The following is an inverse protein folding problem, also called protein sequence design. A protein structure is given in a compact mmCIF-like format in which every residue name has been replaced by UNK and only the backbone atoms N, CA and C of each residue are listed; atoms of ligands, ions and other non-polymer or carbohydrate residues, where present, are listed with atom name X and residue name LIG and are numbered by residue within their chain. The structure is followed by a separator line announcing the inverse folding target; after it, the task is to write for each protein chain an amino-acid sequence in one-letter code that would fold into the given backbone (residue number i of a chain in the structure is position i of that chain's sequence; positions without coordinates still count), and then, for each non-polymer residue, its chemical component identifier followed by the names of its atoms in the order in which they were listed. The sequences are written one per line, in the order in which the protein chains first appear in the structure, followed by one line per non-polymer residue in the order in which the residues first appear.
data_IF_349598532384
#
_entry.id   IF_349598532384
#
_cell.length_a   1.000
_cell.length_b   1.000
_cell.length_c   1.000
_cell.angle_alpha   90.00
_cell.angle_beta   90.00
_cell.angle_gamma   90.00
#
_symmetry.space_group_name_H-M   'P 1'
#
loop_
_entity.id
_entity.type
_entity.pdbx_description
1 polymer ?
#
# COMPACT_ATOMS: atom_id res chain seq x y z
N UNK A 1 -18.98 -5.76 -1.26
CA UNK A 1 -18.22 -5.24 -0.34
C UNK A 1 -17.88 -4.88 0.85
N UNK A 2 -17.11 -5.84 1.89
CA UNK A 2 -17.10 -5.77 3.06
C UNK A 2 -15.79 -4.68 2.73
N UNK A 3 -15.80 -3.81 3.91
CA UNK A 3 -14.75 -2.56 4.00
C UNK A 3 -15.29 -1.26 3.79
N UNK A 4 -15.88 -0.42 4.27
CA UNK A 4 -16.48 0.94 4.11
C UNK A 4 -15.67 1.92 4.52
N UNK A 5 -14.13 2.14 4.42
CA UNK A 5 -13.46 3.02 4.21
C UNK A 5 -13.37 3.66 3.12
N UNK A 6 -14.23 4.56 2.66
CA UNK A 6 -13.22 5.05 1.32
C UNK A 6 -12.70 6.46 1.33
N UNK A 7 -12.06 7.30 -0.03
CA UNK A 7 -10.97 7.89 0.26
C UNK A 7 -11.72 9.35 1.03
N UNK A 8 -13.06 9.23 0.15
CA UNK A 8 -14.54 10.37 1.47
C UNK A 8 -14.44 9.83 2.62
N UNK A 9 -14.43 8.56 3.09
CA UNK A 9 -15.15 8.53 4.29
C UNK A 9 -14.35 7.70 4.81
N UNK A 10 -12.93 7.79 4.87
CA UNK A 10 -12.04 6.85 5.99
C UNK A 10 -12.41 6.42 7.25
N UNK A 11 -13.18 7.07 7.79
CA UNK A 11 -13.45 7.00 9.22
C UNK A 11 -14.35 5.78 9.14
N UNK A 12 -15.19 5.24 8.01
CA UNK A 12 -15.52 4.20 8.19
C UNK A 12 -15.02 2.66 8.47
N UNK A 13 -14.03 2.39 7.80
CA UNK A 13 -12.89 1.71 7.88
C UNK A 13 -11.51 1.32 7.33
N UNK A 14 -11.32 0.28 6.33
CA UNK A 14 -10.08 1.06 5.80
C UNK A 14 -10.21 1.16 4.09
N UNK A 15 -9.55 2.03 3.86
CA UNK A 15 -9.32 2.38 2.48
C UNK A 15 -8.32 1.84 2.00
N UNK A 16 -8.35 1.31 0.83
CA UNK A 16 -7.36 0.45 0.19
C UNK A 16 -7.14 1.01 -1.07
N UNK A 17 -5.78 1.16 -1.88
CA UNK A 17 -5.24 1.92 -3.02
C UNK A 17 -4.62 0.88 -3.79
N UNK A 18 -4.88 0.72 -4.77
CA UNK A 18 -4.48 -0.24 -5.60
C UNK A 18 -3.08 -0.04 -7.10
N UNK A 19 -1.80 0.57 -7.14
CA UNK A 19 -1.29 1.30 -7.97
C UNK A 19 0.02 0.28 -8.67
N UNK A 20 -0.53 0.82 -9.99
CA UNK A 20 0.56 -0.03 -11.00
C UNK A 20 1.57 0.50 -10.97
N UNK A 21 2.67 -0.63 -10.49
CA UNK A 21 4.32 -0.67 -11.08
C UNK A 21 4.55 -1.35 -12.14
N UNK A 22 5.30 -0.72 -13.37
CA UNK A 22 5.65 -1.33 -14.46
C UNK A 22 7.02 -1.08 -15.19
N UNK A 23 7.55 -2.11 -15.06
CA UNK A 23 8.68 -2.40 -15.71
C UNK A 23 8.75 -1.60 -17.04
N UNK A 24 10.47 -0.69 -17.27
CA UNK A 24 10.55 -0.16 -18.33
C UNK A 24 9.84 1.51 -18.23
N UNK A 25 9.00 1.72 -17.12
CA UNK A 25 8.51 3.17 -17.43
C UNK A 25 8.22 3.21 -16.19
N UNK A 26 7.91 4.79 -15.99
CA UNK A 26 8.18 5.72 -14.39
C UNK A 26 6.73 6.51 -14.22
N UNK A 27 6.65 5.22 -13.48
CA UNK A 27 5.14 5.17 -13.20
C UNK A 27 5.26 5.34 -11.26
N UNK A 28 4.16 6.40 -10.46
CA UNK A 28 3.73 6.51 -9.31
C UNK A 28 4.28 5.20 -8.41
N UNK A 29 3.32 3.99 -9.24
CA UNK A 29 3.86 2.69 -8.01
C UNK A 29 5.51 2.26 -8.43
N UNK A 30 6.28 2.65 -9.02
CA UNK A 30 7.45 2.36 -9.26
C UNK A 30 8.57 3.30 -8.47
N UNK A 31 7.83 4.24 -7.43
CA UNK A 31 8.86 4.95 -6.86
C UNK A 31 7.97 4.52 -5.34
N UNK A 32 7.81 3.82 -5.15
CA UNK A 32 6.98 2.95 -4.04
C UNK A 32 8.04 1.42 -3.52
N UNK A 33 8.97 1.01 -4.66
CA UNK A 33 9.58 0.32 -4.82
C UNK A 33 11.07 0.36 -4.89
N UNK A 34 12.14 -0.67 -4.43
CA UNK A 34 13.42 -0.63 -4.78
C UNK A 34 13.48 -1.79 -5.19
N UNK A 35 13.65 -1.98 -6.39
CA UNK A 35 13.25 -3.17 -7.25
C UNK A 35 15.08 -4.37 -6.65
N UNK A 36 15.94 -3.96 -6.41
CA UNK A 36 17.54 -3.82 -6.59
C UNK A 36 17.37 -4.62 -4.72
N UNK A 37 16.94 -3.90 -3.76
CA UNK A 37 16.53 -4.68 -2.46
C UNK A 37 15.89 -5.45 -2.61
N UNK A 38 14.30 -5.54 -3.44
CA UNK A 38 13.48 -5.92 -2.95
C UNK A 38 12.45 -5.63 -1.94
N UNK A 39 12.29 -4.30 -1.78
CA UNK A 39 11.98 -3.60 -0.47
C UNK A 39 11.10 -2.39 -1.06
N UNK A 40 10.17 -2.03 0.21
CA UNK A 40 9.88 -0.65 0.01
C UNK A 40 10.96 0.44 0.08
N UNK A 41 10.36 1.44 -0.43
CA UNK A 41 11.19 2.53 -0.18
C UNK A 41 10.64 3.71 0.52
N UNK A 42 9.19 3.25 1.51
CA UNK A 42 8.41 4.30 2.29
C UNK A 42 8.79 3.31 3.48
N UNK A 43 9.13 4.66 4.32
CA UNK A 43 9.38 4.18 5.72
C UNK A 43 8.64 4.91 6.89
N UNK A 44 8.56 4.10 8.22
CA UNK A 44 7.47 4.37 9.06
C UNK A 44 7.98 5.56 9.56
N UNK A 45 6.17 6.61 9.74
CA UNK A 45 6.69 7.92 10.17
C UNK A 45 6.99 9.48 9.16
N UNK A 46 6.42 8.59 7.66
CA UNK A 46 6.04 8.97 6.55
C UNK A 46 5.00 9.65 6.59
N UNK A 47 4.80 10.72 5.48
CA UNK A 47 3.77 11.44 5.33
C UNK A 47 2.97 10.72 4.18
N UNK A 48 1.56 10.57 3.88
CA UNK A 48 1.09 10.13 2.82
C UNK A 48 -0.59 10.93 2.85
N UNK A 49 -0.56 12.00 1.73
CA UNK A 49 -1.86 12.64 1.33
C UNK A 49 -2.41 11.78 0.23
N UNK A 50 -3.68 11.74 0.97
CA UNK A 50 -5.08 11.28 -0.20
C UNK A 50 -5.89 12.09 -0.21
N UNK A 51 -6.02 13.04 -1.42
CA UNK A 51 -7.08 13.42 -1.13
C UNK A 51 -6.93 14.74 -0.49
N UNK A 52 -7.74 15.60 0.26
CA UNK A 52 -7.29 16.57 1.52
C UNK A 52 -6.94 15.43 2.75
N UNK A 53 -6.66 14.33 3.12
CA UNK A 53 -6.40 13.87 4.43
C UNK A 53 -5.18 13.43 4.07
N UNK A 54 -4.41 13.97 5.36
CA UNK A 54 -2.91 13.31 5.43
C UNK A 54 -3.35 11.94 6.84
N UNK A 55 -2.13 11.28 6.13
CA UNK A 55 -2.32 9.73 6.83
C UNK A 55 -0.59 9.63 6.98
N UNK A 56 -0.25 9.09 8.47
CA UNK A 56 1.48 8.79 8.84
C UNK A 56 1.30 7.06 8.63
N UNK A 57 2.28 6.79 7.60
CA UNK A 57 2.90 5.56 7.48
C UNK A 57 3.31 4.66 8.99
N UNK A 58 2.85 3.70 9.25
CA UNK A 58 2.48 3.06 10.35
C UNK A 58 3.64 1.40 10.08
N UNK A 59 3.48 1.15 8.98
CA UNK A 59 4.37 -0.18 7.97
C UNK A 59 4.60 -0.36 6.69
N UNK A 60 5.44 -0.80 6.62
CA UNK A 60 5.77 -0.87 5.15
C UNK A 60 6.69 -2.42 4.83
N UNK A 61 6.04 -3.47 4.07
CA UNK A 61 6.65 -4.79 3.65
C UNK A 61 5.76 -5.74 2.79
N UNK A 62 6.79 -6.44 2.00
CA UNK A 62 6.57 -7.21 1.40
C UNK A 62 5.58 -8.38 1.16
N UNK A 63 4.62 -8.88 0.70
CA UNK A 63 3.58 -10.10 0.81
C UNK A 63 4.07 -10.96 -0.19
N UNK A 64 4.16 -11.60 -0.45
CA UNK A 64 4.03 -12.87 -1.72
C UNK A 64 2.68 -13.02 -2.25
N UNK A 65 2.06 -12.55 -3.86
CA UNK A 65 1.51 -12.91 -4.29
C UNK A 65 0.30 -14.02 -4.17
N UNK A 66 1.00 -15.33 -3.44
CA UNK A 66 -0.03 -16.26 -3.13
C UNK A 66 -0.32 -16.43 -2.25
N UNK A 67 -0.09 -15.22 -0.97
CA UNK A 67 -0.72 -15.68 0.56
C UNK A 67 -1.62 -14.16 0.42
N UNK A 68 -1.32 -13.21 -0.16
CA UNK A 68 -2.00 -11.64 0.01
C UNK A 68 -3.44 -11.71 -0.25
N UNK A 69 -4.02 -13.03 -0.85
CA UNK A 69 -5.56 -12.94 -0.95
C UNK A 69 -5.85 -13.11 0.23
N UNK A 70 -5.20 -14.40 1.39
CA UNK A 70 -5.78 -14.77 2.58
C UNK A 70 -5.33 -14.10 3.66
N UNK A 71 -4.62 -12.79 3.54
CA UNK A 71 -3.42 -11.94 4.80
C UNK A 71 -4.94 -11.35 5.44
N UNK A 72 -5.39 -11.35 6.91
CA UNK A 72 -6.54 -11.10 7.37
C UNK A 72 -5.43 -9.84 7.86
N UNK A 73 -4.00 -9.77 8.03
CA UNK A 73 -3.56 -8.44 8.21
C UNK A 73 -3.90 -7.15 7.43
N UNK A 74 -3.41 -8.03 5.77
CA UNK A 74 -4.28 -6.66 4.58
C UNK A 74 -5.50 -6.72 4.56
N UNK A 75 -5.81 -7.45 4.62
CA UNK A 75 -8.35 -6.81 4.66
C UNK A 75 -8.53 -6.80 5.80
N UNK A 76 -8.01 -6.52 7.40
CA UNK A 76 -8.58 -6.03 7.96
C UNK A 76 -9.22 -4.75 8.11
N UNK A 77 -10.64 -4.79 8.67
CA UNK A 77 -11.70 -3.70 8.01
C UNK A 77 -11.47 -2.34 9.56
N UNK A 78 -10.76 -1.53 9.30
CA UNK A 78 -10.01 -0.99 10.37
C UNK A 78 -10.40 0.55 10.21
N UNK A 79 -11.42 1.39 10.65
CA UNK A 79 -11.39 2.90 10.87
C UNK A 79 -10.10 3.76 10.67
N UNK A 80 -10.11 4.46 9.43
CA UNK A 80 -9.16 5.39 9.02
C UNK A 80 -7.63 4.98 8.58
N UNK A 81 -7.73 3.45 8.88
CA UNK A 81 -6.82 2.58 8.06
C UNK A 81 -6.42 3.06 6.58
N UNK A 82 -5.97 3.09 6.03
CA UNK A 82 -5.32 3.04 4.40
C UNK A 82 -4.21 2.39 4.42
N UNK A 83 -4.32 1.42 2.96
CA UNK A 83 -3.45 -0.11 2.74
C UNK A 83 -3.52 0.88 1.18
N UNK A 84 -2.31 0.87 0.60
CA UNK A 84 -1.52 1.39 -0.33
C UNK A 84 -0.67 -0.11 -1.05
N UNK A 85 -0.97 -0.75 -2.54
CA UNK A 85 -0.68 -2.00 -2.98
C UNK A 85 0.02 -2.30 -4.09
N UNK A 86 1.09 -2.48 -4.49
CA UNK A 86 1.38 -2.29 -5.84
C UNK A 86 2.76 -3.55 -5.84
N UNK A 87 2.89 -4.14 -7.27
CA UNK A 87 3.85 -5.58 -7.18
C UNK A 87 4.90 -4.79 -7.11
N UNK A 88 5.71 -5.90 -6.27
CA UNK A 88 7.27 -6.13 -6.07
C UNK A 88 7.60 -6.11 -7.34
N UNK A 89 8.33 -5.30 -8.44
CA UNK A 89 9.18 -5.51 -9.46
C UNK A 89 10.85 -6.33 -9.05
N UNK A 90 11.14 -7.13 -10.25
CA UNK A 90 12.22 -7.90 -10.47
C UNK A 90 13.19 -7.65 -11.31
N UNK A 91 14.58 -7.74 -11.63
CA UNK A 91 15.16 -7.53 -12.37
C UNK A 91 14.50 -8.22 -13.65
N UNK A 92 14.29 -9.39 -13.73
CA UNK A 92 12.92 -9.58 -14.92
C UNK A 92 12.26 -10.93 -14.78
N UNK A 93 11.51 -10.81 -16.03
CA UNK A 93 10.30 -11.80 -15.60
C UNK A 93 9.06 -11.41 -14.68
N UNK A 94 8.17 -12.10 -13.96
CA UNK A 94 7.08 -11.71 -13.23
C UNK A 94 7.27 -11.70 -11.89
N UNK A 95 6.80 -10.79 -11.45
CA UNK A 95 6.34 -10.58 -10.03
C UNK A 95 5.85 -11.49 -9.73
N UNK A 96 6.74 -11.76 -7.84
CA UNK A 96 5.78 -12.91 -7.17
C UNK A 96 5.51 -11.99 -5.97
N UNK A 97 5.76 -11.24 -5.66
CA UNK A 97 5.46 -10.12 -4.38
C UNK A 97 5.07 -8.89 -4.61
N UNK A 98 4.00 -8.60 -3.84
CA UNK A 98 4.02 -7.24 -3.30
C UNK A 98 4.39 -6.17 -2.71
N UNK A 99 4.48 -5.41 -2.16
CA UNK A 99 4.82 -4.26 -1.47
C UNK A 99 3.36 -3.70 -1.33
N UNK A 100 3.37 -3.79 0.41
CA UNK A 100 2.32 -3.29 1.09
C UNK A 100 2.98 -2.32 2.08
N UNK A 101 2.15 -0.90 1.94
CA UNK A 101 2.49 0.44 2.75
C UNK A 101 1.01 0.16 3.68
N UNK A 102 1.51 0.17 5.29
CA UNK A 102 0.18 0.14 5.90
C UNK A 102 0.21 1.71 6.55
N UNK A 103 -0.87 3.12 6.58
CA UNK A 103 -1.00 3.98 7.30
C UNK A 103 -2.38 4.29 8.20
N UNK A 104 -2.03 5.50 9.07
CA UNK A 104 -3.20 5.59 9.64
C UNK A 104 -3.82 7.44 9.22
N UNK A 105 -4.99 7.64 9.63
CA UNK A 105 -5.53 9.02 9.13
C UNK A 105 -5.12 9.92 10.36
N UNK A 106 -4.27 11.10 10.33
CA UNK A 106 -4.36 11.74 11.04
C UNK A 106 -5.30 12.47 11.96
N UNK A 107 -5.20 12.67 13.37
CA UNK A 107 -6.43 13.31 13.69
C UNK A 107 -6.31 14.66 13.65
N UNK A 108 -7.35 14.88 13.09
CA UNK A 108 -7.74 16.44 13.02
C UNK A 108 -8.02 17.02 14.28
#
# INVERSE_FOLDING_TARGET
MRNHGTPDHPERGTTYVAIHSVQGAELPGNTLIDVDAGEPTVEKGESITLQDRDYTVTDAYTVPKADISGDDRVWADEPGRLVILTCLQRSSGRSADNVVIEAIADRR
#
